data_IF_631614813906
#
_entry.id   IF_631614813906
#
_cell.length_a   1.000
_cell.length_b   1.000
_cell.length_c   1.000
_cell.angle_alpha   90.00
_cell.angle_beta   90.00
_cell.angle_gamma   90.00
#
_symmetry.space_group_name_H-M   'P 1'
#
loop_
_entity.id
_entity.type
_entity.pdbx_description
1 polymer ?
#
# COMPACT_ATOMS: atom_id res chain seq x y z
N UNK A 1 -19.64 -18.46 5.81
CA UNK A 1 -18.70 -17.13 6.00
C UNK A 1 -17.67 -16.76 6.23
N UNK A 2 -16.55 -18.07 6.69
CA UNK A 2 -15.26 -18.20 6.56
C UNK A 2 -14.69 -18.33 4.95
N UNK A 3 -14.99 -19.25 4.38
CA UNK A 3 -14.64 -19.78 2.68
C UNK A 3 -14.94 -18.39 2.22
N UNK A 4 -15.70 -17.55 1.90
CA UNK A 4 -16.04 -16.30 1.28
C UNK A 4 -14.63 -15.22 1.88
N UNK A 5 -14.69 -15.36 3.10
CA UNK A 5 -13.74 -14.26 3.66
C UNK A 5 -12.17 -14.89 2.45
N UNK A 6 -11.49 -16.18 3.07
CA UNK A 6 -10.54 -16.33 2.57
C UNK A 6 -10.33 -16.07 0.51
N UNK A 7 -11.49 -16.19 0.40
CA UNK A 7 -11.36 -15.38 -1.07
C UNK A 7 -11.20 -13.95 -1.30
N UNK A 8 -11.52 -13.24 -0.76
CA UNK A 8 -11.48 -11.80 -0.82
C UNK A 8 -10.21 -11.42 -0.37
N UNK A 9 -9.26 -12.29 0.60
CA UNK A 9 -7.67 -12.05 1.28
C UNK A 9 -7.26 -12.47 -0.29
N UNK A 10 -7.26 -13.77 -0.63
CA UNK A 10 -6.69 -14.26 -2.17
C UNK A 10 -6.79 -13.03 -2.82
N UNK A 11 -7.83 -12.45 -3.00
CA UNK A 11 -7.97 -11.45 -4.27
C UNK A 11 -7.18 -10.20 -4.02
N UNK A 12 -7.48 -9.61 -2.84
CA UNK A 12 -6.77 -8.65 -2.02
C UNK A 12 -4.92 -8.96 -2.15
N UNK A 13 -4.76 -10.21 -1.84
CA UNK A 13 -3.44 -10.43 -1.44
C UNK A 13 -2.91 -10.45 -3.07
N UNK A 14 -3.44 -11.25 -4.10
CA UNK A 14 -2.66 -11.26 -5.71
C UNK A 14 -2.86 -9.46 -5.72
N UNK A 15 -3.47 -8.46 -6.02
CA UNK A 15 -3.80 -7.12 -6.53
C UNK A 15 -2.41 -6.52 -5.87
N UNK A 16 -2.40 -6.82 -4.06
CA UNK A 16 -1.39 -5.84 -3.24
C UNK A 16 0.07 -6.75 -3.99
N UNK A 17 0.37 -7.95 -4.19
CA UNK A 17 1.83 -8.35 -4.72
C UNK A 17 2.10 -7.73 -6.01
N UNK A 18 1.38 -7.32 -6.65
CA UNK A 18 2.01 -6.74 -7.88
C UNK A 18 2.85 -5.60 -7.60
N UNK A 19 4.49 -5.80 -7.85
CA UNK A 19 5.40 -4.88 -6.82
C UNK A 19 5.91 -3.98 -8.48
N UNK A 20 5.06 -2.51 -8.17
CA UNK A 20 4.85 -1.60 -9.03
C UNK A 20 6.52 -0.92 -9.28
N UNK A 21 7.19 -0.64 -7.53
CA UNK A 21 8.41 0.15 -7.76
C UNK A 21 9.13 -0.83 -8.53
N UNK A 22 9.25 -2.09 -8.77
CA UNK A 22 10.58 -2.81 -9.41
C UNK A 22 9.97 -3.31 -10.91
N UNK A 23 8.92 -2.76 -10.86
CA UNK A 23 8.18 -2.64 -12.66
C UNK A 23 8.50 -1.67 -12.99
N UNK A 24 8.46 -0.72 -12.81
CA UNK A 24 8.68 0.87 -13.40
C UNK A 24 9.68 1.46 -13.56
N UNK A 25 10.95 0.87 -12.32
CA UNK A 25 12.39 0.88 -12.42
C UNK A 25 12.82 0.53 -13.53
N UNK A 26 12.68 -1.10 -13.48
CA UNK A 26 13.09 -1.69 -15.25
C UNK A 26 12.52 -1.07 -16.35
N UNK A 27 11.70 -1.05 -15.95
CA UNK A 27 10.76 0.04 -17.10
C UNK A 27 11.33 1.22 -17.84
N UNK A 28 11.72 1.56 -16.72
CA UNK A 28 12.66 2.99 -17.02
C UNK A 28 14.37 2.76 -17.27
N UNK A 29 14.57 1.81 -17.39
CA UNK A 29 16.26 1.80 -17.91
C UNK A 29 17.11 1.95 -16.48
N UNK A 30 16.64 2.05 -15.60
CA UNK A 30 16.83 2.12 -14.01
C UNK A 30 17.14 1.25 -13.16
N UNK A 31 17.32 0.11 -14.02
CA UNK A 31 18.10 -1.35 -13.43
C UNK A 31 17.25 -2.10 -12.14
N UNK A 32 17.93 -2.99 -11.26
CA UNK A 32 17.24 -3.40 -10.14
C UNK A 32 17.42 -2.72 -9.42
N UNK A 33 16.11 -2.39 -8.53
CA UNK A 33 15.90 -1.46 -7.57
C UNK A 33 16.46 -2.34 -5.86
N UNK A 34 16.54 -3.13 -5.95
CA UNK A 34 16.88 -4.19 -4.63
C UNK A 34 18.56 -4.03 -4.77
N UNK A 35 18.95 -3.88 -5.45
CA UNK A 35 20.51 -3.57 -5.46
C UNK A 35 20.84 -2.40 -5.13
N UNK A 36 19.95 -1.35 -4.80
CA UNK A 36 20.37 0.50 -4.78
C UNK A 36 19.71 0.42 -3.02
N UNK A 37 20.57 1.73 -2.60
CA UNK A 37 19.97 1.89 -1.34
C UNK A 37 19.44 1.35 -0.44
N UNK A 38 18.10 0.98 0.13
CA UNK A 38 17.72 0.26 1.07
C UNK A 38 17.30 -1.48 0.33
N UNK A 39 17.21 -1.75 -0.33
CA UNK A 39 17.34 -2.95 -1.54
C UNK A 39 15.76 -3.20 -1.31
N UNK A 40 14.53 -2.38 -0.89
CA UNK A 40 13.46 -2.29 -0.86
C UNK A 40 13.03 -1.58 -1.89
N UNK A 41 11.88 -2.41 -2.23
CA UNK A 41 10.39 -2.14 -3.36
C UNK A 41 9.89 -1.05 -3.56
N UNK A 42 9.81 0.14 -2.37
CA UNK A 42 9.13 1.02 -2.03
C UNK A 42 9.58 2.13 -2.61
N UNK A 43 8.59 3.14 -2.96
CA UNK A 43 8.96 4.40 -3.08
C UNK A 43 9.91 4.84 -2.94
N UNK A 44 10.32 4.89 -1.22
CA UNK A 44 11.34 5.64 -0.91
C UNK A 44 12.65 5.15 -1.42
N UNK A 45 12.42 4.00 -1.43
CA UNK A 45 13.92 3.60 -2.74
C UNK A 45 14.12 3.60 -3.95
N UNK A 46 12.89 3.87 -4.31
CA UNK A 46 12.89 4.13 -5.92
C UNK A 46 13.33 5.72 -6.11
N UNK A 47 13.01 6.61 -4.84
CA UNK A 47 13.69 8.04 -5.01
C UNK A 47 15.40 7.86 -5.04
N UNK A 48 16.13 7.19 -4.36
CA UNK A 48 17.29 6.98 -3.93
C UNK A 48 17.91 6.48 -5.87
N UNK A 49 17.01 6.25 -6.59
CA UNK A 49 17.91 6.07 -8.02
C UNK A 49 17.89 7.28 -8.62
N UNK A 50 17.50 8.58 -8.09
CA UNK A 50 17.29 9.85 -8.24
C UNK A 50 15.85 10.34 -9.24
N UNK A 51 15.32 9.15 -9.66
CA UNK A 51 14.12 9.93 -11.01
C UNK A 51 12.93 9.95 -9.89
N UNK A 52 12.73 11.02 -9.77
CA UNK A 52 11.70 11.91 -9.03
C UNK A 52 10.53 11.46 -9.50
N UNK A 53 10.25 11.62 -10.74
CA UNK A 53 8.78 10.81 -11.45
C UNK A 53 8.20 9.34 -11.41
N UNK A 54 9.54 8.42 -11.26
CA UNK A 54 9.33 7.21 -11.15
C UNK A 54 8.81 6.66 -9.68
N UNK A 55 9.84 7.59 -9.00
CA UNK A 55 9.46 7.07 -7.40
C UNK A 55 7.55 7.71 -7.44
N UNK A 56 7.25 9.17 -7.73
CA UNK A 56 6.13 9.37 -7.78
C UNK A 56 5.18 8.20 -8.30
N UNK A 57 5.26 7.95 -9.23
CA UNK A 57 4.46 6.96 -9.69
C UNK A 57 4.34 5.35 -8.78
N UNK A 58 5.58 5.34 -8.81
CA UNK A 58 5.16 4.09 -7.42
C UNK A 58 4.52 4.42 -6.33
N UNK A 59 4.42 5.34 -5.69
CA UNK A 59 4.16 6.02 -4.63
C UNK A 59 2.38 5.67 -4.95
N UNK A 60 2.58 6.31 -6.00
CA UNK A 60 0.49 6.19 -6.58
C UNK A 60 -0.15 5.38 -6.81
N UNK A 61 0.59 3.86 -7.82
CA UNK A 61 0.20 2.63 -7.86
C UNK A 61 0.40 1.58 -7.14
N UNK A 62 1.53 1.80 -6.11
CA UNK A 62 1.45 1.34 -4.95
C UNK A 62 0.38 1.23 -3.75
N UNK A 63 -0.09 3.03 -4.16
CA UNK A 63 -1.28 3.11 -3.21
C UNK A 63 -2.85 2.89 -3.75
N UNK A 64 -2.78 2.89 -5.51
CA UNK A 64 -3.96 2.82 -6.35
C UNK A 64 -4.00 1.18 -6.04
N UNK A 65 -3.15 0.33 -5.66
CA UNK A 65 -3.35 -1.40 -5.63
C UNK A 65 -4.32 -1.52 -4.62
N UNK A 66 -4.04 -0.54 -3.57
CA UNK A 66 -4.37 -1.02 -1.96
C UNK A 66 -6.04 -0.45 -2.10
N UNK A 67 -6.02 1.00 -2.45
CA UNK A 67 -7.27 1.26 -2.59
C UNK A 67 -8.11 0.60 -3.73
N UNK A 68 -8.02 0.00 -5.01
CA UNK A 68 -8.56 -0.70 -5.57
C UNK A 68 -9.08 -2.06 -5.56
N UNK A 69 -8.07 -2.52 -4.68
CA UNK A 69 -8.57 -4.29 -4.00
C UNK A 69 -9.66 -3.70 -3.00
N UNK A 70 -9.58 -3.12 -2.17
CA UNK A 70 -10.69 -2.53 -0.91
C UNK A 70 -12.34 -2.43 -1.96
N UNK A 71 -12.18 -1.73 -3.26
CA UNK A 71 -13.40 -1.12 -3.84
C UNK A 71 -13.90 -2.34 -4.48
N UNK A 72 -12.90 -3.07 -5.33
CA UNK A 72 -13.83 -3.79 -6.35
C UNK A 72 -14.17 -5.24 -5.09
N UNK A 73 -13.49 -5.53 -4.01
CA UNK A 73 -13.87 -6.02 -3.02
C UNK A 73 -15.57 -5.84 -3.01
N UNK A 74 -15.53 -4.55 -2.65
CA UNK A 74 -16.89 -3.98 -1.71
C UNK A 74 -17.91 -3.51 -2.47
N UNK A 75 -17.48 -3.73 -4.23
CA UNK A 75 -18.19 -3.78 -5.07
C UNK A 75 -18.90 -4.74 -5.70
N UNK A 76 -18.14 -5.74 -5.22
CA UNK A 76 -18.57 -7.09 -5.91
C UNK A 76 -19.16 -8.11 -4.68
N UNK A 77 -19.22 -7.77 -3.54
CA UNK A 77 -19.85 -8.10 -2.94
C UNK A 77 -21.17 -7.28 -2.33
N UNK A 78 -21.98 -8.53 -2.58
CA UNK A 78 -23.47 -7.86 -2.01
C UNK A 78 -23.43 -6.89 -0.42
N UNK A 79 -24.70 -6.27 -0.26
CA UNK A 79 -24.19 -5.20 0.92
C UNK A 79 -23.99 -5.57 2.52
N UNK A 80 -24.81 -6.28 2.41
CA UNK A 80 -23.81 -7.24 3.31
C UNK A 80 -22.54 -7.80 3.79
N UNK A 81 -22.14 -8.14 2.83
CA UNK A 81 -21.02 -8.70 2.92
C UNK A 81 -19.87 -7.72 2.62
N UNK A 82 -20.37 -6.51 2.05
CA UNK A 82 -19.36 -5.76 1.40
C UNK A 82 -18.20 -5.01 2.64
N UNK A 83 -18.58 -4.83 3.71
CA UNK A 83 -17.47 -4.46 4.51
C UNK A 83 -16.37 -5.40 5.04
N UNK A 84 -16.86 -6.82 5.37
CA UNK A 84 -16.30 -7.81 5.67
C UNK A 84 -15.38 -8.35 4.07
N UNK A 85 -15.90 -8.08 2.96
CA UNK A 85 -14.92 -8.20 1.99
C UNK A 85 -14.04 -6.96 1.50
N UNK A 86 -14.54 -5.96 1.89
CA UNK A 86 -13.44 -4.89 1.60
C UNK A 86 -12.34 -4.67 2.83
N UNK A 87 -12.62 -5.10 3.76
CA UNK A 87 -11.46 -5.43 4.96
C UNK A 87 -10.18 -6.56 4.53
N UNK A 88 -11.11 -7.76 4.20
CA UNK A 88 -10.37 -8.57 3.81
C UNK A 88 -9.15 -8.62 2.76
N UNK A 89 -10.02 -8.21 1.45
CA UNK A 89 -9.23 -7.83 0.47
C UNK A 89 -8.58 -6.41 0.94
N UNK A 90 -8.62 -5.64 1.83
CA UNK A 90 -7.72 -4.14 1.81
C UNK A 90 -6.44 -5.27 2.77
N UNK A 91 -6.56 -5.69 3.77
CA UNK A 91 -5.71 -6.79 4.03
C UNK A 91 -4.89 -7.62 3.37
N UNK A 92 -5.44 -8.28 2.28
CA UNK A 92 -4.90 -9.05 1.32
C UNK A 92 -4.21 -8.41 0.75
N UNK A 93 -4.62 -7.07 0.49
CA UNK A 93 -3.45 -6.20 -0.66
C UNK A 93 -1.96 -5.59 0.41
N UNK A 94 -2.50 -5.17 2.04
CA UNK A 94 -1.16 -5.20 2.18
C UNK A 94 0.02 -6.10 2.32
N UNK A 95 -0.52 -7.50 2.71
CA UNK A 95 0.13 -8.77 3.16
C UNK A 95 0.76 -9.06 1.34
N UNK A 96 0.15 -8.83 0.63
CA UNK A 96 0.72 -8.77 -0.81
C UNK A 96 1.61 -8.22 -1.22
N UNK A 97 2.00 -7.10 -0.83
CA UNK A 97 2.89 -5.88 -0.98
C UNK A 97 3.79 -6.34 0.22
N UNK A 98 3.69 -6.67 1.03
CA UNK A 98 5.14 -7.28 2.38
C UNK A 98 5.82 -8.48 1.47
N UNK A 99 4.95 -9.28 1.33
CA UNK A 99 4.94 -10.79 1.11
C UNK A 99 4.67 -11.23 -0.32
N UNK A 100 4.96 -10.44 -1.57
CA UNK A 100 5.07 -10.91 -2.79
C UNK A 100 5.12 -12.05 -3.21
N UNK A 101 4.39 -13.24 -3.54
CA UNK A 101 4.73 -14.61 -3.81
C UNK A 101 6.04 -14.32 -5.41
N UNK A 102 5.41 -13.65 -6.32
CA UNK A 102 6.80 -13.67 -7.12
C UNK A 102 8.43 -12.88 -6.51
N UNK A 103 8.51 -12.51 -5.71
CA UNK A 103 9.60 -11.99 -5.41
C UNK A 103 10.13 -12.68 -3.55
N UNK A 104 9.92 -13.66 -4.04
CA UNK A 104 9.85 -14.89 -2.85
C UNK A 104 9.31 -14.60 -1.46
N UNK A 105 8.38 -13.80 -1.19
CA UNK A 105 8.01 -13.47 -0.24
C UNK A 105 8.92 -12.32 0.17
N UNK A 106 9.31 -11.59 -0.85
CA UNK A 106 10.39 -10.21 -0.15
C UNK A 106 9.77 -9.20 -0.87
N UNK A 107 9.10 -8.03 0.18
CA UNK A 107 8.20 -7.36 -0.38
C UNK A 107 8.66 -5.86 -0.61
N UNK A 108 7.63 -4.90 -0.17
CA UNK A 108 8.14 -3.13 0.58
C UNK A 108 7.30 -3.68 1.82
N UNK A 109 7.72 -2.15 2.61
CA UNK A 109 6.92 -1.57 3.63
C UNK A 109 5.38 -1.72 3.82
N UNK A 110 4.62 -1.82 2.76
CA UNK A 110 2.74 -1.60 2.90
C UNK A 110 2.57 -0.23 3.30
N UNK A 111 3.40 0.55 3.56
CA UNK A 111 3.01 1.99 3.65
C UNK A 111 1.85 2.67 2.54
N UNK A 112 2.59 2.69 1.42
CA UNK A 112 1.38 3.47 0.39
C UNK A 112 0.29 2.95 0.23
N UNK A 113 0.18 1.23 0.22
CA UNK A 113 -0.76 0.83 -0.12
C UNK A 113 -1.66 0.33 1.33
N UNK A 114 -1.19 0.91 2.44
CA UNK A 114 -1.85 0.74 3.67
C UNK A 114 -2.37 2.35 3.75
N UNK A 115 -1.84 3.23 2.91
CA UNK A 115 -2.67 4.10 3.00
C UNK A 115 -3.57 4.23 2.37
N UNK A 116 -3.78 3.92 0.86
CA UNK A 116 -4.72 3.77 -0.54
C UNK A 116 -6.11 2.93 0.28
N UNK A 117 -5.60 1.95 0.96
CA UNK A 117 -6.32 1.01 2.09
C UNK A 117 -7.04 2.01 2.61
N UNK A 118 -6.81 2.78 3.61
CA UNK A 118 -7.27 3.72 4.29
C UNK A 118 -7.80 4.85 3.94
N UNK A 119 -7.65 5.38 2.56
CA UNK A 119 -8.11 6.34 1.54
C UNK A 119 -9.68 5.93 0.75
N UNK A 120 -9.42 4.27 0.90
CA UNK A 120 -10.57 3.70 0.01
C UNK A 120 -11.62 3.53 0.90
N UNK A 121 -11.31 2.87 2.43
CA UNK A 121 -11.82 2.27 3.12
C UNK A 121 -12.58 3.78 4.01
N UNK A 122 -12.40 5.10 3.83
CA UNK A 122 -13.09 5.89 4.47
C UNK A 122 -12.26 7.33 4.26
N UNK A 123 -12.35 7.77 3.44
CA UNK A 123 -11.59 9.32 2.88
C UNK A 123 -10.60 10.11 3.63
N UNK A 124 -11.84 10.70 5.16
CA UNK A 124 -11.34 11.79 5.59
C UNK A 124 -10.00 11.22 6.81
N UNK A 125 -9.96 9.93 7.06
CA UNK A 125 -9.43 9.07 7.75
C UNK A 125 -8.13 8.68 7.02
N UNK A 126 -8.12 8.23 6.04
CA UNK A 126 -7.05 8.27 4.94
C UNK A 126 -6.62 9.65 4.45
N UNK A 127 -7.06 10.85 4.22
CA UNK A 127 -6.24 12.00 4.06
C UNK A 127 -5.67 12.95 5.30
N UNK A 128 -6.00 12.42 6.39
CA UNK A 128 -5.17 12.56 8.06
C UNK A 128 -4.48 11.67 8.23
N UNK A 129 -4.10 10.33 7.62
CA UNK A 129 -3.00 9.39 7.88
C UNK A 129 -2.11 10.11 6.53
N UNK A 130 -2.56 10.52 5.42
CA UNK A 130 -1.32 10.99 4.41
C UNK A 130 -0.69 12.26 5.01
N UNK A 131 -1.86 12.96 5.71
CA UNK A 131 -1.61 14.42 5.93
C UNK A 131 -0.23 14.22 7.18
N UNK A 132 -0.32 13.14 8.17
CA UNK A 132 0.20 12.75 9.25
C UNK A 132 1.63 12.51 8.88
N UNK A 133 1.41 11.00 8.05
CA UNK A 133 2.86 10.38 7.31
C UNK A 133 3.93 11.70 6.29
N UNK A 134 3.16 12.50 5.81
CA UNK A 134 3.47 13.59 5.10
C UNK A 134 4.78 14.68 5.67
N UNK A 135 3.88 14.88 7.09
CA UNK A 135 4.30 16.04 8.18
C UNK A 135 5.48 14.99 8.74
N UNK A 136 5.25 13.46 9.28
CA UNK A 136 6.09 13.33 10.23
C UNK A 136 7.31 12.74 9.41
N UNK A 137 7.04 12.49 8.10
CA UNK A 137 8.44 12.17 7.26
C UNK A 137 9.25 13.35 6.66
N UNK A 138 8.46 14.36 6.82
CA UNK A 138 9.79 15.72 6.40
C UNK A 138 10.05 15.95 7.52
N UNK A 139 9.21 16.12 8.91
CA UNK A 139 10.29 16.69 9.76
C UNK A 139 11.35 16.01 10.75
N UNK A 140 11.17 14.27 10.82
CA UNK A 140 12.20 13.50 11.17
C UNK A 140 12.84 13.28 10.05
N UNK A 141 12.74 13.53 8.58
CA UNK A 141 13.72 13.20 7.63
C UNK A 141 13.66 11.72 7.12
N UNK A 142 12.81 11.13 7.90
CA UNK A 142 12.68 9.55 7.58
C UNK A 142 11.54 9.26 7.67
N UNK A 143 11.01 8.21 6.56
CA UNK A 143 9.66 8.20 6.20
C UNK A 143 8.80 6.70 6.70
N UNK A 144 9.74 5.87 7.36
CA UNK A 144 9.14 5.23 8.62
C UNK A 144 8.51 5.47 9.89
N UNK A 145 9.20 6.37 10.27
CA UNK A 145 8.75 7.29 11.74
C UNK A 145 7.19 8.15 11.31
N UNK A 146 7.12 8.89 9.75
CA UNK A 146 5.72 9.26 9.31
C UNK A 146 4.89 8.12 9.29
N UNK A 147 4.79 7.05 8.70
CA UNK A 147 4.51 5.79 8.97
C UNK A 147 3.67 5.24 9.93
N UNK A 148 4.56 5.21 10.43
CA UNK A 148 4.52 5.19 11.95
C UNK A 148 2.75 5.66 13.08
N UNK A 149 3.58 7.08 13.03
CA UNK A 149 2.85 7.93 13.20
C UNK A 149 1.60 8.06 12.58
N UNK A 150 1.19 7.72 11.17
CA UNK A 150 0.16 7.76 10.58
C UNK A 150 -1.01 6.77 11.15
N UNK A 151 -0.16 5.35 11.08
CA UNK A 151 -1.12 3.92 11.35
C UNK A 151 -1.66 4.11 13.14
N UNK A 152 -0.56 5.11 13.17
CA UNK A 152 -0.83 5.16 14.81
C UNK A 152 -2.25 6.14 14.87
N UNK A 153 -2.53 7.26 14.36
CA UNK A 153 -3.15 8.25 14.26
C UNK A 153 -4.43 8.05 13.19
N UNK A 154 -4.58 7.23 12.57
CA UNK A 154 -5.75 6.62 11.77
C UNK A 154 -6.93 5.84 12.87
N UNK A 155 -6.83 5.08 13.79
CA UNK A 155 -7.97 4.85 14.46
C UNK A 155 -8.42 6.08 15.78
N UNK A 156 -7.58 7.18 15.96
CA UNK A 156 -7.79 7.99 16.73
C UNK A 156 -8.69 8.90 15.92
N UNK A 157 -8.59 9.46 14.33
CA UNK A 157 -9.05 9.93 13.43
C UNK A 157 -9.84 9.22 13.06
N UNK A 158 -10.12 8.21 13.14
CA UNK A 158 -11.66 7.09 12.69
C UNK A 158 -12.48 7.20 13.84
N UNK A 159 -12.17 8.23 15.50
CA UNK A 159 -12.91 8.21 16.29
C UNK A 159 -13.56 9.31 16.65
N UNK A 160 -13.16 10.20 16.05
CA UNK A 160 -13.90 12.31 15.65
C UNK A 160 -14.43 11.93 14.96
#
# INVERSE_FOLDING_TARGET
MTAAAAGWLALGYLCGSVPFGLLLTRAAGLGDIRAIGSGNIGATNVLRTGNRPIAAATLVLDGAKGAAALLLARWLAGPEAAPWAALAAGLGAVLGHLFPVWLRFRGGKGVATGLGVLLAAWWPVGLIACAVWLAGARLARISSVGALLAFAAAPLAALA
#
